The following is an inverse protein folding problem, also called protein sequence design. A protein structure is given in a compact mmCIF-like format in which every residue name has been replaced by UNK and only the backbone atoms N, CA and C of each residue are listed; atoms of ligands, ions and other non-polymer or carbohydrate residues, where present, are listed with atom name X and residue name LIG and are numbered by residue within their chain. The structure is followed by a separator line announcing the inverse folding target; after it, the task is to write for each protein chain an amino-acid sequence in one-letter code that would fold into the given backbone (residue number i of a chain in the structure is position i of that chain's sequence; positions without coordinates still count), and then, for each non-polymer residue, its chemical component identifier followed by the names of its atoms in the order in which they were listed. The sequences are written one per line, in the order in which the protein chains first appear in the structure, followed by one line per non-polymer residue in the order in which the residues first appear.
data_IF_736306957842
#
_entry.id   IF_736306957842
#
_cell.length_a   1.000
_cell.length_b   1.000
_cell.length_c   1.000
_cell.angle_alpha   90.00
_cell.angle_beta   90.00
_cell.angle_gamma   90.00
#
_symmetry.space_group_name_H-M   'P 1'
#
loop_
_entity.id
_entity.type
_entity.pdbx_description
1 polymer ?
#
# COMPACT_ATOMS: atom_id res chain seq x y z
N UNK A 1 35.65 -12.02 -16.68
CA UNK A 1 34.63 -11.81 -15.96
C UNK A 1 33.64 -13.32 -16.00
N UNK A 2 33.93 -13.66 -14.55
CA UNK A 2 33.58 -14.84 -13.49
C UNK A 2 31.92 -14.61 -13.65
N UNK A 3 31.22 -15.36 -14.52
CA UNK A 3 29.65 -15.68 -14.46
C UNK A 3 29.58 -15.88 -13.02
N UNK A 4 28.82 -15.18 -12.53
CA UNK A 4 28.41 -15.50 -11.20
C UNK A 4 26.96 -16.62 -11.25
N UNK A 5 26.70 -17.39 -10.82
CA UNK A 5 25.93 -18.00 -11.02
C UNK A 5 24.81 -17.83 -9.88
N UNK A 6 24.02 -17.31 -10.71
CA UNK A 6 22.50 -16.84 -9.82
C UNK A 6 22.56 -18.44 -9.31
N UNK A 7 22.77 -18.20 -7.74
CA UNK A 7 21.78 -19.67 -7.55
C UNK A 7 20.52 -18.87 -7.21
N UNK A 8 19.29 -19.68 -7.75
CA UNK A 8 17.92 -19.51 -7.65
C UNK A 8 17.31 -20.01 -6.10
N UNK A 9 17.53 -19.08 -5.15
CA UNK A 9 17.10 -19.36 -3.74
C UNK A 9 15.56 -19.78 -3.98
N UNK A 10 15.31 -20.58 -3.62
CA UNK A 10 13.55 -21.71 -3.48
C UNK A 10 12.97 -20.17 -2.37
N UNK A 11 12.11 -19.64 -2.65
CA UNK A 11 11.26 -18.65 -2.35
C UNK A 11 10.34 -19.56 -1.19
N UNK A 12 10.65 -19.34 -0.16
CA UNK A 12 9.65 -20.34 0.91
C UNK A 12 8.51 -19.40 1.76
N UNK A 13 7.42 -19.12 1.77
CA UNK A 13 6.50 -18.27 2.49
C UNK A 13 5.72 -18.90 3.71
N UNK A 14 6.16 -18.45 4.40
CA UNK A 14 5.91 -19.11 5.84
C UNK A 14 4.45 -18.21 6.43
N UNK A 15 3.31 -19.03 6.67
CA UNK A 15 1.94 -18.36 7.19
C UNK A 15 2.61 -18.07 8.43
N UNK A 16 1.91 -16.56 8.70
CA UNK A 16 1.85 -15.39 9.66
C UNK A 16 0.96 -15.89 10.64
N UNK A 17 -0.48 -15.82 10.14
CA UNK A 17 -1.92 -15.59 10.92
C UNK A 17 -2.71 -16.79 9.69
N UNK A 18 -3.79 -17.18 9.88
CA UNK A 18 -4.82 -17.72 9.26
C UNK A 18 -6.05 -16.48 9.37
N UNK A 19 -6.51 -16.53 7.98
CA UNK A 19 -7.49 -16.23 7.91
C UNK A 19 -8.55 -16.73 6.88
N UNK A 20 -9.71 -16.33 6.58
CA UNK A 20 -10.53 -16.94 5.51
C UNK A 20 -10.58 -16.42 4.30
N UNK A 21 -10.47 -15.16 3.99
CA UNK A 21 -10.49 -14.42 2.39
C UNK A 21 -9.25 -14.03 2.36
N UNK A 22 -7.76 -13.77 3.16
CA UNK A 22 -6.95 -13.68 2.87
C UNK A 22 -5.55 -14.67 3.22
N UNK A 23 -4.33 -14.76 2.47
CA UNK A 23 -3.25 -15.29 3.22
C UNK A 23 -2.37 -14.28 3.38
N UNK A 24 -1.82 -14.48 4.71
CA UNK A 24 -1.12 -13.69 5.29
C UNK A 24 0.38 -14.36 5.47
N UNK A 25 1.34 -13.99 5.06
CA UNK A 25 2.36 -15.07 5.23
C UNK A 25 4.11 -14.09 4.95
N UNK A 26 4.90 -14.62 5.40
CA UNK A 26 5.95 -14.02 5.59
C UNK A 26 7.40 -14.95 5.11
N UNK A 27 8.45 -14.17 4.41
CA UNK A 27 9.71 -14.69 3.82
C UNK A 27 10.85 -13.26 4.02
N UNK A 28 11.80 -13.70 4.72
CA UNK A 28 13.23 -12.97 4.79
C UNK A 28 12.96 -11.03 4.38
N UNK A 29 12.25 -10.89 5.35
CA UNK A 29 11.92 -9.39 6.06
C UNK A 29 10.43 -8.96 5.32
N UNK A 30 9.89 -10.01 4.51
CA UNK A 30 8.95 -9.47 3.96
C UNK A 30 7.12 -9.75 4.07
N UNK A 31 6.52 -9.48 4.19
CA UNK A 31 5.25 -9.34 4.18
C UNK A 31 4.10 -9.97 2.92
N UNK A 32 3.80 -10.80 3.01
CA UNK A 32 2.74 -10.99 1.34
C UNK A 32 1.03 -11.19 1.90
N UNK A 33 0.61 -10.17 1.45
CA UNK A 33 -0.97 -10.21 1.95
C UNK A 33 -1.35 -10.54 0.28
N UNK A 34 -2.09 -11.83 0.67
CA UNK A 34 -3.25 -12.19 -1.04
C UNK A 34 -4.45 -12.25 -0.85
N UNK A 35 -4.92 -11.32 -1.22
CA UNK A 35 -6.35 -11.61 -2.08
C UNK A 35 -6.71 -12.96 -2.14
N UNK A 36 -7.70 -14.06 -1.49
CA UNK A 36 -7.50 -15.45 -1.52
C UNK A 36 -9.00 -15.88 -1.88
N UNK A 37 -9.59 -15.49 -2.88
CA UNK A 37 -11.37 -15.06 -3.38
C UNK A 37 -10.55 -15.97 -4.89
N UNK A 38 -10.29 -16.28 -5.21
CA UNK A 38 -9.80 -16.26 -6.60
C UNK A 38 -11.05 -17.04 -7.61
N UNK A 39 -12.17 -17.27 -7.14
CA UNK A 39 -13.33 -17.86 -7.12
C UNK A 39 -14.22 -16.91 -7.56
N UNK A 40 -14.22 -15.80 -7.32
CA UNK A 40 -14.75 -14.54 -7.59
C UNK A 40 -13.42 -13.41 -8.10
N UNK A 41 -12.60 -13.68 -9.13
CA UNK A 41 -11.96 -12.77 -9.07
C UNK A 41 -11.23 -11.76 -7.80
N UNK A 42 -10.67 -12.77 -6.37
CA UNK A 42 -10.39 -11.58 -5.56
C UNK A 42 -11.34 -10.80 -5.64
N UNK A 43 -12.34 -10.47 -5.74
CA UNK A 43 -13.26 -9.73 -5.46
C UNK A 43 -13.29 -9.40 -3.62
N UNK A 44 -13.39 -8.08 -3.05
CA UNK A 44 -13.53 -8.39 -1.47
C UNK A 44 -14.86 -8.05 -0.92
N UNK A 45 -15.04 -8.53 0.15
CA UNK A 45 -16.05 -8.17 0.63
C UNK A 45 -15.63 -7.83 2.30
N UNK A 46 -16.58 -6.92 3.33
CA UNK A 46 -16.55 -6.46 4.40
C UNK A 46 -15.69 -7.09 5.21
N UNK A 47 -15.51 -8.86 5.11
CA UNK A 47 -14.84 -9.95 5.77
C UNK A 47 -13.64 -9.68 5.18
N UNK A 48 -12.83 -9.78 4.24
CA UNK A 48 -11.82 -9.49 3.77
C UNK A 48 -11.37 -7.87 3.71
N UNK A 49 -12.09 -6.88 3.58
CA UNK A 49 -10.99 -5.64 3.66
C UNK A 49 -11.02 -5.69 5.42
N UNK A 50 -11.17 -6.43 6.24
CA UNK A 50 -11.24 -6.30 7.99
C UNK A 50 -9.69 -7.07 8.46
N UNK A 51 -9.74 -8.21 7.55
CA UNK A 51 -8.59 -9.28 7.70
C UNK A 51 -7.58 -8.51 7.02
N UNK A 52 -7.53 -7.67 5.81
CA UNK A 52 -6.59 -7.12 5.23
C UNK A 52 -6.34 -5.45 6.55
N UNK A 53 -6.84 -5.29 7.00
CA UNK A 53 -6.79 -4.26 7.73
C UNK A 53 -5.95 -4.80 9.15
N UNK A 54 -6.21 -5.90 9.53
CA UNK A 54 -5.99 -6.32 10.78
C UNK A 54 -4.72 -7.04 10.51
N UNK A 55 -4.21 -7.73 9.19
CA UNK A 55 -2.99 -7.60 8.79
C UNK A 55 -1.61 -6.75 8.38
N UNK A 56 -2.45 -5.65 7.88
CA UNK A 56 -1.83 -4.13 8.30
C UNK A 56 -1.08 -3.88 9.20
N UNK A 57 -2.35 -3.96 10.60
CA UNK A 57 -1.99 -3.79 11.86
C UNK A 57 -0.74 -4.31 12.13
N UNK A 58 -0.84 -5.84 11.75
CA UNK A 58 0.58 -6.96 12.41
C UNK A 58 1.63 -6.21 11.90
N UNK A 59 1.65 -6.25 10.47
CA UNK A 59 2.67 -5.12 9.43
C UNK A 59 3.00 -4.05 10.21
N UNK A 60 2.16 -3.23 10.80
CA UNK A 60 3.28 -1.93 11.56
C UNK A 60 3.68 -2.54 12.38
N UNK A 61 3.65 -2.96 13.31
CA UNK A 61 3.97 -3.20 14.76
C UNK A 61 5.16 -4.36 15.12
N UNK A 62 4.86 -5.32 14.21
CA UNK A 62 6.16 -6.43 13.74
C UNK A 62 7.32 -5.55 13.07
N UNK A 63 8.58 -6.02 13.99
CA UNK A 63 10.14 -5.27 13.50
C UNK A 63 10.91 -6.22 12.53
N UNK A 64 10.58 -7.07 12.27
CA UNK A 64 10.38 -8.35 11.40
C UNK A 64 10.51 -8.13 9.70
N UNK A 65 9.48 -7.27 9.84
CA UNK A 65 8.64 -6.93 8.46
C UNK A 65 8.80 -5.87 8.43
N UNK A 66 10.08 -5.21 7.15
CA UNK A 66 10.49 -4.50 6.39
C UNK A 66 9.73 -3.72 5.27
N UNK A 67 9.12 -4.65 4.10
CA UNK A 67 8.32 -4.41 3.10
C UNK A 67 6.91 -5.13 3.49
N UNK A 68 6.02 -5.07 2.86
CA UNK A 68 4.64 -5.36 2.43
C UNK A 68 4.88 -5.41 0.99
N UNK A 69 4.11 -6.80 0.80
CA UNK A 69 3.44 -7.32 -0.86
C UNK A 69 2.21 -7.05 -0.42
N UNK A 70 1.00 -6.45 -1.89
CA UNK A 70 -0.05 -6.69 -1.54
C UNK A 70 -0.59 -7.58 -3.22
N UNK A 71 -1.01 -8.39 -2.96
CA UNK A 71 -1.60 -9.21 -4.67
C UNK A 71 -2.71 -10.01 -4.24
N UNK A 72 -3.34 -10.74 -5.65
CA UNK A 72 -4.68 -11.73 -5.32
C UNK A 72 -3.72 -13.03 -6.26
N UNK A 73 -4.46 -13.96 -5.11
CA UNK A 73 -3.80 -15.47 -5.67
C UNK A 73 -4.91 -15.91 -7.00
N UNK A 74 -4.29 -16.72 -7.77
CA UNK A 74 -4.58 -17.56 -8.74
C UNK A 74 -4.30 -16.73 -9.94
N UNK A 75 -3.16 -15.98 -10.24
CA UNK A 75 -2.82 -15.26 -11.47
C UNK A 75 -3.89 -14.55 -12.39
N UNK A 76 -4.97 -14.93 -12.29
CA UNK A 76 -6.24 -14.21 -12.97
C UNK A 76 -6.96 -12.98 -12.51
N UNK A 77 -6.68 -12.26 -11.52
CA UNK A 77 -6.81 -11.40 -11.04
C UNK A 77 -6.08 -10.91 -9.69
N UNK A 78 -5.81 -9.79 -9.45
CA UNK A 78 -5.54 -9.17 -8.53
C UNK A 78 -6.39 -8.89 -7.87
N UNK A 79 -7.31 -7.94 -8.25
CA UNK A 79 -8.73 -7.79 -7.27
C UNK A 79 -9.61 -6.87 -8.32
N UNK A 80 -10.70 -7.40 -8.71
CA UNK A 80 -11.55 -6.96 -9.38
C UNK A 80 -12.82 -6.00 -8.38
N UNK A 81 -12.54 -5.92 -6.97
CA UNK A 81 -12.97 -4.33 -6.66
C UNK A 81 -14.22 -4.95 -5.43
N UNK A 82 -15.02 -4.47 -5.31
CA UNK A 82 -15.94 -5.06 -4.28
C UNK A 82 -16.82 -6.11 -4.55
N UNK A 83 -17.20 -6.96 -3.99
CA UNK A 83 -18.07 -8.34 -4.53
C UNK A 83 -19.84 -7.84 -4.18
N UNK A 84 -20.05 -7.55 -5.84
CA UNK A 84 -21.24 -7.05 -6.00
C UNK A 84 -22.59 -7.82 -5.74
N UNK A 85 -22.34 -8.98 -5.57
CA UNK A 85 -23.36 -10.05 -4.65
C UNK A 85 -23.52 -9.57 -3.72
N UNK A 86 -22.74 -9.12 -2.50
CA UNK A 86 -23.11 -8.67 -1.17
C UNK A 86 -23.17 -7.88 -0.90
N UNK A 87 -23.63 -6.45 -2.48
CA UNK A 87 -23.39 -5.21 -1.80
C UNK A 87 -25.35 -4.94 -2.07
N UNK A 88 -25.72 -4.85 -0.88
CA UNK A 88 -27.27 -4.52 -0.51
C UNK A 88 -27.46 -3.32 -1.22
N UNK A 89 -29.21 -2.64 -0.62
CA UNK A 89 -29.34 -0.93 -1.11
C UNK A 89 -28.86 0.04 -0.56
N UNK A 90 -28.36 -0.28 0.55
CA UNK A 90 -27.21 0.62 1.71
C UNK A 90 -25.68 0.61 1.20
N UNK A 91 -24.74 0.17 0.25
CA UNK A 91 -23.95 -0.42 0.05
C UNK A 91 -23.38 -1.27 0.64
N UNK A 92 -22.21 -1.71 1.33
CA UNK A 92 -21.76 -2.86 1.68
C UNK A 92 -21.93 -3.10 3.30
N UNK A 93 -22.41 -4.33 3.82
CA UNK A 93 -22.60 -4.38 5.45
C UNK A 93 -22.47 -5.80 5.95
N UNK A 94 -21.70 -5.09 6.92
CA UNK A 94 -21.00 -6.30 7.93
C UNK A 94 -21.92 -6.90 8.50
N UNK A 95 -21.39 -8.05 9.31
CA UNK A 95 -22.25 -8.79 9.90
C UNK A 95 -23.15 -8.29 11.50
N UNK A 96 -22.75 -7.14 11.47
CA UNK A 96 -23.99 -5.84 12.25
C UNK A 96 -24.62 -5.21 11.83
N UNK A 97 -25.01 -5.58 10.74
CA UNK A 97 -25.88 -4.68 9.51
C UNK A 97 -25.34 -3.78 9.71
N UNK A 98 -24.65 -2.90 9.71
CA UNK A 98 -23.85 -1.20 9.57
C UNK A 98 -23.37 -1.01 8.41
N UNK A 99 -23.80 -0.19 7.14
CA UNK A 99 -23.48 -0.07 6.46
C UNK A 99 -21.68 1.06 6.35
N UNK A 100 -20.80 0.19 5.76
CA UNK A 100 -19.62 0.63 5.75
C UNK A 100 -18.80 0.65 4.27
N UNK A 101 -17.62 1.64 4.33
CA UNK A 101 -16.28 2.11 3.33
C UNK A 101 -15.82 1.13 4.06
N UNK A 102 -15.25 0.60 4.75
CA UNK A 102 -14.06 0.05 5.04
C UNK A 102 -13.08 -0.25 4.48
N UNK A 103 -13.22 -0.02 3.23
CA UNK A 103 -12.32 0.20 1.92
C UNK A 103 -11.21 1.15 2.29
N UNK A 104 -11.87 2.03 2.93
CA UNK A 104 -11.19 3.55 2.35
C UNK A 104 -10.37 3.37 3.58
N UNK A 105 -10.56 3.02 4.94
CA UNK A 105 -9.59 2.84 6.06
C UNK A 105 -8.52 1.98 5.77
N UNK A 106 -8.42 0.68 4.69
CA UNK A 106 -7.75 0.31 4.39
C UNK A 106 -6.53 0.95 3.05
N UNK A 107 -7.01 1.81 2.46
CA UNK A 107 -6.80 2.70 1.23
C UNK A 107 -6.06 3.97 2.07
N UNK A 108 -6.34 4.36 3.62
CA UNK A 108 -5.55 5.25 4.17
C UNK A 108 -4.59 4.76 4.90
N UNK A 109 -4.58 3.39 5.27
CA UNK A 109 -3.24 2.51 6.28
C UNK A 109 -2.34 2.09 5.05
N UNK A 110 -2.49 1.75 3.43
CA UNK A 110 -1.90 1.61 3.14
C UNK A 110 -0.90 2.58 2.67
N UNK A 111 -1.36 4.09 2.27
CA UNK A 111 -0.38 5.57 2.34
C UNK A 111 0.07 5.82 4.03
N UNK A 112 0.02 5.59 4.53
CA UNK A 112 0.25 5.96 5.65
C UNK A 112 1.11 5.24 7.18
N UNK A 113 1.29 3.89 6.31
CA UNK A 113 2.09 2.67 7.23
C UNK A 113 3.78 3.14 7.03
N UNK A 114 4.33 3.03 7.76
CA UNK A 114 5.49 3.50 7.89
C UNK A 114 6.74 2.81 6.80
N UNK A 115 6.20 1.58 6.38
CA UNK A 115 6.74 0.88 5.92
C UNK A 115 6.76 0.74 3.56
N UNK A 116 7.26 0.57 3.36
CA UNK A 116 7.69 0.40 2.04
C UNK A 116 6.08 -0.76 1.23
N UNK A 117 5.26 -0.43 0.28
CA UNK A 117 3.85 -1.30 -0.18
C UNK A 117 4.07 -1.24 -1.53
N UNK A 118 4.20 -2.78 -2.21
CA UNK A 118 4.42 -2.67 -3.55
C UNK A 118 3.31 -3.64 -3.77
N UNK A 119 2.37 -3.21 -4.89
CA UNK A 119 1.31 -3.83 -5.68
C UNK A 119 1.78 -4.55 -6.32
N UNK A 120 1.90 -6.10 -6.16
CA UNK A 120 2.10 -7.06 -7.15
C UNK A 120 0.90 -7.75 -8.16
N UNK A 121 0.47 -7.30 -9.84
CA UNK A 121 -0.34 -7.61 -9.90
C UNK A 121 -0.32 -8.34 -11.16
N UNK A 122 -1.25 -9.58 -11.19
CA UNK A 122 -1.60 -10.32 -12.16
C UNK A 122 -3.03 -10.46 -12.34
N UNK A 123 -3.32 -10.14 -13.87
CA UNK A 123 -4.51 -10.15 -14.18
C UNK A 123 -5.51 -9.11 -13.68
N UNK A 124 -6.45 -8.94 -13.97
CA UNK A 124 -7.81 -7.96 -13.53
C UNK A 124 -7.46 -7.14 -12.13
N UNK A 125 -7.07 -5.89 -12.32
CA UNK A 125 -7.18 -4.71 -11.35
C UNK A 125 -7.98 -3.71 -11.53
N UNK A 126 -9.38 -3.91 -11.15
CA UNK A 126 -10.72 -3.36 -11.36
C UNK A 126 -11.50 -2.32 -10.55
N UNK A 127 -12.09 -1.37 -10.66
CA UNK A 127 -12.82 -0.71 -9.95
C UNK A 127 -12.05 -0.17 -8.16
N UNK A 128 -12.33 -1.24 -7.70
CA UNK A 128 -11.82 -0.83 -6.32
C UNK A 128 -10.34 -1.97 -6.25
N UNK A 129 -10.20 -2.35 -6.84
CA UNK A 129 -8.89 -2.87 -7.02
C UNK A 129 -7.71 -2.42 -8.02
N UNK A 130 -8.52 -1.70 -8.42
CA UNK A 130 -7.69 -0.89 -9.24
C UNK A 130 -7.20 0.41 -8.21
N UNK A 131 -8.12 0.65 -7.11
CA UNK A 131 -7.60 1.82 -6.28
C UNK A 131 -7.14 1.33 -5.41
N UNK A 132 -7.14 -0.22 -5.17
CA UNK A 132 -5.86 -1.02 -4.22
C UNK A 132 -4.65 -0.49 -4.51
N UNK A 133 -4.13 -0.91 -6.02
CA UNK A 133 -2.83 -0.91 -6.19
C UNK A 133 -2.48 0.59 -6.26
N UNK A 134 -3.09 1.75 -7.05
CA UNK A 134 -2.95 2.99 -6.77
C UNK A 134 -2.25 3.42 -5.83
N UNK A 135 -3.02 3.24 -4.27
CA UNK A 135 -2.74 3.73 -2.99
C UNK A 135 -1.58 2.96 -2.86
N UNK A 136 -0.71 1.93 -3.44
CA UNK A 136 0.58 1.46 -3.06
C UNK A 136 1.35 2.49 -3.20
N UNK A 137 2.95 2.30 -2.50
CA UNK A 137 3.94 2.79 -3.21
C UNK A 137 4.79 2.54 -5.01
N UNK A 138 4.55 1.58 -4.94
CA UNK A 138 4.77 1.24 -6.04
C UNK A 138 3.91 -0.16 -6.86
N UNK A 139 4.24 -0.38 -7.98
CA UNK A 139 3.55 -1.28 -8.68
C UNK A 139 4.04 -2.30 -9.81
N UNK A 140 4.41 -3.60 -9.60
CA UNK A 140 5.11 -4.31 -10.72
C UNK A 140 3.71 -5.31 -10.84
N UNK A 141 3.50 -5.00 -12.45
CA UNK A 141 2.37 -5.84 -12.92
C UNK A 141 2.81 -7.11 -13.87
N UNK A 142 2.44 -8.16 -13.70
CA UNK A 142 2.38 -9.23 -14.88
C UNK A 142 2.18 -8.63 -16.38
N UNK A 143 2.55 -9.35 -17.32
CA UNK A 143 2.01 -8.63 -18.85
C UNK A 143 0.67 -8.69 -19.13
N UNK A 144 -0.07 -10.14 -18.24
CA UNK A 144 -1.56 -10.66 -18.20
C UNK A 144 -2.21 -9.61 -17.55
N UNK A 145 -1.74 -8.57 -16.85
CA UNK A 145 -2.24 -7.79 -16.24
C UNK A 145 -3.33 -6.67 -16.77
N UNK A 146 -4.62 -6.16 -16.19
CA UNK A 146 -5.61 -5.62 -17.09
C UNK A 146 -5.92 -4.30 -15.80
N UNK A 147 -6.42 -2.86 -16.03
CA UNK A 147 -6.04 -2.12 -15.34
C UNK A 147 -7.64 -1.24 -15.89
N UNK A 148 -8.42 -0.37 -14.71
CA UNK A 148 -9.60 0.31 -15.35
C UNK A 148 -10.42 0.40 -14.06
N UNK A 149 -11.03 1.48 -14.17
CA UNK A 149 -12.76 1.58 -13.32
C UNK A 149 -14.15 1.48 -13.98
N UNK A 150 -14.46 0.87 -13.48
CA UNK A 150 -16.12 0.26 -13.88
C UNK A 150 -17.16 0.75 -13.04
N UNK A 151 -17.14 1.74 -12.19
CA UNK A 151 -17.78 1.85 -11.24
C UNK A 151 -18.94 2.84 -11.63
N UNK A 152 -18.88 4.04 -12.72
CA UNK A 152 -20.15 4.50 -13.22
C UNK A 152 -20.66 3.42 -14.01
N UNK A 153 -20.17 2.04 -14.58
CA UNK A 153 -20.78 1.31 -15.42
C UNK A 153 -22.06 0.26 -14.53
N UNK A 154 -21.34 0.01 -13.26
CA UNK A 154 -21.91 -0.60 -12.02
C UNK A 154 -22.64 0.33 -10.79
N UNK A 155 -23.09 1.27 -11.49
CA UNK A 155 -23.52 2.05 -9.93
C UNK A 155 -23.11 2.72 -8.99
N UNK A 156 -21.47 2.68 -8.96
CA UNK A 156 -20.62 3.11 -7.90
C UNK A 156 -19.22 4.34 -8.26
N UNK A 157 -18.47 5.11 -7.48
CA UNK A 157 -17.47 5.76 -8.22
C UNK A 157 -16.58 5.80 -7.02
N UNK A 158 -15.60 6.00 -6.54
CA UNK A 158 -14.33 6.72 -5.84
C UNK A 158 -13.91 7.56 -6.58
N UNK A 159 -14.24 8.84 -5.52
CA UNK A 159 -13.81 10.39 -5.75
C UNK A 159 -12.88 10.56 -4.95
N UNK A 160 -12.15 9.97 -4.33
CA UNK A 160 -11.23 10.19 -3.46
C UNK A 160 -9.54 9.69 -4.11
N UNK A 161 -8.67 8.30 -3.44
CA UNK A 161 -7.80 8.09 -3.75
C UNK A 161 -8.17 7.27 -5.20
N UNK A 162 -9.18 6.88 -5.62
CA UNK A 162 -9.66 6.66 -6.89
C UNK A 162 -9.14 7.14 -8.12
N UNK A 163 -9.93 8.50 -7.78
CA UNK A 163 -9.70 9.58 -8.68
C UNK A 163 -8.88 10.80 -8.41
N UNK A 164 -8.87 11.74 -7.59
CA UNK A 164 -7.93 12.55 -7.54
C UNK A 164 -6.74 12.27 -7.21
N UNK A 165 -6.41 11.06 -6.28
CA UNK A 165 -4.54 10.54 -6.26
C UNK A 165 -4.71 10.00 -8.11
N UNK A 166 -5.28 9.60 -8.47
CA UNK A 166 -4.99 8.45 -9.64
C UNK A 166 -4.16 9.55 -10.82
N UNK A 167 -5.59 10.97 -10.77
CA UNK A 167 -4.98 12.32 -11.61
C UNK A 167 -3.73 12.73 -11.42
N UNK A 168 -3.15 12.34 -10.04
CA UNK A 168 -1.53 13.04 -9.97
C UNK A 168 -0.67 12.05 -10.52
N UNK A 169 -1.62 11.05 -11.12
CA UNK A 169 -0.15 9.50 -11.17
C UNK A 169 -0.21 9.95 -12.90
N UNK A 170 -1.23 9.78 -13.27
CA UNK A 170 -1.14 9.62 -14.83
C UNK A 170 -2.22 10.76 -15.75
N UNK A 171 -1.74 11.98 -14.90
CA UNK A 171 -2.53 13.37 -15.38
C UNK A 171 -4.23 13.68 -15.54
N UNK A 172 -4.45 14.07 -15.09
CA UNK A 172 -5.98 14.53 -15.13
C UNK A 172 -6.92 14.07 -16.46
N UNK A 173 -6.28 14.48 -17.43
CA UNK A 173 -7.24 13.58 -19.10
C UNK A 173 -7.16 12.16 -18.42
N UNK A 174 -6.01 11.40 -18.61
CA UNK A 174 -6.17 10.19 -18.48
C UNK A 174 -6.62 9.52 -17.15
N UNK A 175 -6.95 10.13 -16.47
CA UNK A 175 -7.93 10.04 -15.13
C UNK A 175 -8.65 9.67 -15.13
N UNK A 176 -9.58 10.63 -16.30
CA UNK A 176 -11.22 11.04 -16.65
C UNK A 176 -11.53 10.06 -17.47
N UNK A 177 -10.39 9.62 -19.09
CA UNK A 177 -10.83 9.06 -19.75
C UNK A 177 -11.32 7.74 -18.81
N UNK A 178 -10.23 7.03 -18.06
CA UNK A 178 -10.49 5.51 -17.03
C UNK A 178 -11.26 5.64 -17.01
N UNK A 179 -11.89 6.70 -15.91
CA UNK A 179 -13.45 6.60 -15.36
C UNK A 179 -14.35 7.28 -15.83
N UNK A 180 -14.57 8.09 -17.11
CA UNK A 180 -15.51 8.36 -17.99
C UNK A 180 -16.08 7.28 -19.10
N UNK A 181 -14.91 6.60 -19.59
CA UNK A 181 -15.35 5.79 -20.54
C UNK A 181 -14.87 4.17 -19.77
N UNK A 182 -15.17 3.93 -18.93
CA UNK A 182 -14.33 2.91 -18.09
C UNK A 182 -13.99 1.69 -18.99
N UNK A 183 -12.80 2.21 -19.74
CA UNK A 183 -11.99 1.35 -20.61
C UNK A 183 -11.05 0.44 -19.58
N UNK A 184 -10.57 -0.81 -20.22
CA UNK A 184 -9.67 -1.68 -19.41
C UNK A 184 -8.21 -1.13 -20.60
N UNK A 185 -6.95 -0.97 -19.54
CA UNK A 185 -6.19 -0.63 -20.19
C UNK A 185 -5.04 -1.97 -20.28
N UNK A 186 -3.98 -2.54 -20.75
CA UNK A 186 -3.02 -3.61 -20.60
C UNK A 186 -2.25 -3.00 -19.82
N UNK A 187 -1.34 -4.30 -19.80
CA UNK A 187 -0.21 -3.82 -18.74
C UNK A 187 1.31 -2.43 -19.28
N UNK A 188 1.44 -2.60 -20.77
CA UNK A 188 2.19 -1.69 -21.59
C UNK A 188 1.61 -0.03 -21.64
N UNK A 189 0.50 -0.29 -21.82
CA UNK A 189 -0.65 0.78 -21.85
C UNK A 189 -0.05 1.51 -20.29
N UNK A 190 -0.62 0.73 -19.37
CA UNK A 190 -0.28 1.17 -17.92
C UNK A 190 1.34 1.78 -17.69
N UNK A 191 1.93 0.76 -18.28
CA UNK A 191 3.67 1.33 -17.94
C UNK A 191 3.74 2.45 -18.65
N UNK A 192 3.46 2.88 -19.80
CA UNK A 192 3.41 3.94 -20.50
C UNK A 192 2.69 5.35 -20.06
N UNK A 193 1.52 5.10 -19.46
CA UNK A 193 0.89 6.44 -18.79
C UNK A 193 1.04 6.28 -17.03
N UNK A 194 2.31 5.81 -16.76
CA UNK A 194 3.33 5.79 -15.85
C UNK A 194 2.09 5.20 -14.35
N UNK A 195 1.55 4.60 -14.25
CA UNK A 195 -0.02 4.14 -13.66
C UNK A 195 1.14 2.43 -12.81
N UNK A 196 1.96 2.54 -13.59
CA UNK A 196 2.78 1.00 -12.97
C UNK A 196 4.37 1.24 -13.17
N UNK A 197 5.02 0.95 -12.18
CA UNK A 197 6.65 0.95 -12.31
C UNK A 197 7.24 0.17 -13.05
N UNK A 198 6.79 -1.15 -13.50
CA UNK A 198 7.57 -2.21 -14.41
C UNK A 198 6.45 -3.41 -14.83
N UNK A 199 6.97 -3.27 -16.28
CA UNK A 199 6.03 -4.89 -16.54
C UNK A 199 6.89 -6.06 -16.65
N UNK A 200 6.61 -7.52 -16.65
CA UNK A 200 7.46 -8.45 -16.77
C UNK A 200 6.63 -9.74 -16.81
N UNK A 201 7.25 -10.81 -17.59
CA UNK A 201 6.36 -11.63 -17.90
C UNK A 201 5.69 -12.33 -16.41
N UNK A 202 4.44 -13.10 -16.22
CA UNK A 202 3.92 -13.57 -15.77
C UNK A 202 4.59 -14.60 -14.49
N UNK A 203 5.71 -15.65 -14.94
CA UNK A 203 6.88 -15.98 -14.34
C UNK A 203 7.68 -15.60 -13.46
N UNK A 204 8.00 -14.60 -13.71
CA UNK A 204 9.01 -13.47 -12.98
C UNK A 204 8.62 -12.43 -12.03
N UNK A 205 7.09 -12.77 -12.25
CA UNK A 205 6.11 -11.35 -11.22
C UNK A 205 6.72 -11.44 -10.16
N UNK A 206 6.89 -12.64 -9.25
CA UNK A 206 7.13 -12.54 -7.93
C UNK A 206 8.83 -12.28 -7.33
N UNK A 207 9.03 -13.41 -8.17
CA UNK A 207 10.88 -13.27 -8.27
C UNK A 207 11.10 -11.50 -8.62
N UNK A 208 11.11 -10.68 -9.47
CA UNK A 208 11.28 -9.49 -9.67
C UNK A 208 10.52 -8.50 -8.62
N UNK A 209 9.61 -8.79 -8.23
CA UNK A 209 9.00 -8.05 -6.91
C UNK A 209 9.90 -8.29 -5.51
N UNK A 210 9.92 -9.48 -5.30
CA UNK A 210 11.21 -9.93 -3.95
C UNK A 210 12.57 -9.07 -4.37
N UNK A 211 13.08 -9.65 -5.48
CA UNK A 211 14.48 -8.59 -6.02
C UNK A 211 14.34 -6.91 -5.53
N UNK A 212 12.73 -5.83 -6.14
CA UNK A 212 12.57 -4.68 -5.46
C UNK A 212 12.21 -4.56 -3.99
N UNK A 213 11.78 -5.13 -3.21
CA UNK A 213 11.98 -5.76 -1.62
C UNK A 213 13.52 -5.54 -1.32
N UNK A 214 14.06 -7.10 -1.95
CA UNK A 214 15.91 -6.25 -1.10
C UNK A 214 16.40 -5.27 -1.42
N UNK A 215 15.99 -4.45 -2.61
CA UNK A 215 16.73 -3.45 -2.89
C UNK A 215 16.10 -2.18 -1.82
N UNK A 216 14.66 -2.12 -1.78
CA UNK A 216 14.30 -1.27 -0.68
C UNK A 216 14.85 -1.47 0.74
N UNK A 217 14.92 -2.81 0.90
CA UNK A 217 15.57 -3.21 2.51
C UNK A 217 17.00 -2.73 3.03
N UNK A 218 17.59 -2.70 1.81
CA UNK A 218 18.75 -2.54 1.56
C UNK A 218 18.88 -1.00 1.90
N UNK A 219 17.97 -0.01 2.10
CA UNK A 219 18.08 0.95 2.13
C UNK A 219 18.02 1.72 3.48
N UNK A 220 18.30 3.01 3.91
CA UNK A 220 17.88 3.20 5.54
C UNK A 220 16.53 2.97 5.69
N UNK A 221 15.51 2.49 6.65
CA UNK A 221 14.55 2.28 6.56
C UNK A 221 13.72 3.86 7.32
N UNK A 222 14.64 4.21 8.10
CA UNK A 222 14.03 6.15 8.12
C UNK A 222 14.10 6.67 7.29
N UNK A 223 14.84 7.05 6.51
CA UNK A 223 15.38 7.71 4.97
C UNK A 223 13.78 7.27 4.32
N UNK A 224 13.06 5.98 3.78
CA UNK A 224 11.95 5.31 3.26
C UNK A 224 10.49 6.01 4.38
N UNK A 225 10.50 5.91 5.40
CA UNK A 225 9.17 6.76 6.42
C UNK A 225 9.25 7.81 6.24
N UNK A 226 10.40 8.54 6.17
CA UNK A 226 10.39 10.18 6.45
C UNK A 226 9.71 10.50 4.55
N UNK A 227 10.30 10.20 3.73
CA UNK A 227 10.05 9.78 2.42
C UNK A 227 8.75 9.81 1.97
N UNK A 228 8.42 8.69 2.78
CA UNK A 228 6.90 8.42 2.36
C UNK A 228 5.46 9.35 2.55
N UNK A 229 5.88 9.86 3.96
CA UNK A 229 4.94 10.34 4.65
C UNK A 229 5.27 12.34 3.76
N UNK A 230 6.58 12.40 3.31
CA UNK A 230 6.96 13.71 2.51
C UNK A 230 6.04 14.05 1.88
N UNK A 231 5.84 12.41 0.69
CA UNK A 231 5.24 12.43 -0.34
C UNK A 231 3.70 12.61 -0.45
N UNK A 232 3.12 11.75 0.78
CA UNK A 232 1.95 11.92 1.02
C UNK A 232 1.99 13.43 1.33
N UNK A 233 2.00 14.45 2.12
CA UNK A 233 1.63 15.40 2.91
C UNK A 233 1.31 16.38 2.28
N UNK A 234 1.64 16.50 1.08
CA UNK A 234 1.06 17.77 0.31
C UNK A 234 -0.48 17.08 -0.19
N UNK A 235 -0.60 15.91 0.02
CA UNK A 235 -1.30 15.62 -0.94
C UNK A 235 -2.46 14.99 -0.05
N UNK A 236 -2.36 14.85 1.19
CA UNK A 236 -3.05 14.22 2.09
C UNK A 236 -3.43 15.84 3.25
N UNK A 237 -3.37 16.86 2.40
CA UNK A 237 -3.67 17.93 3.66
C UNK A 237 -3.15 17.94 5.11
N UNK A 238 -4.38 18.11 5.65
CA UNK A 238 -3.82 18.74 7.37
C UNK A 238 -3.53 16.99 8.06
N UNK A 239 -4.07 15.54 7.18
CA UNK A 239 -3.86 14.66 7.90
C UNK A 239 -2.28 14.42 7.20
N UNK A 240 -1.78 14.45 5.93
CA UNK A 240 -0.24 14.12 5.71
C UNK A 240 0.89 14.76 6.46
N UNK A 241 0.48 16.49 6.99
CA UNK A 241 1.23 17.69 7.55
C UNK A 241 1.47 16.49 8.86
N UNK A 242 -0.08 16.01 9.96
CA UNK A 242 -0.05 15.85 11.21
C UNK A 242 0.74 14.24 10.98
N UNK A 243 0.72 13.79 9.85
CA UNK A 243 1.76 12.59 10.04
C UNK A 243 3.42 12.65 9.97
N UNK A 244 3.76 14.03 9.00
CA UNK A 244 5.04 14.18 8.71
C UNK A 244 5.30 14.66 9.80
N UNK A 245 4.52 15.56 10.26
CA UNK A 245 5.25 16.16 12.07
C UNK A 245 4.81 15.53 13.15
N UNK A 246 4.40 14.37 12.90
CA UNK A 246 4.51 13.54 14.37
C UNK A 246 6.14 12.39 14.34
N UNK A 247 6.46 12.19 12.98
CA UNK A 247 7.48 11.62 12.81
C UNK A 247 8.94 12.78 13.01
N UNK A 248 8.95 13.84 13.05
CA UNK A 248 9.23 15.19 13.57
C UNK A 248 9.77 15.13 14.70
N UNK A 249 8.34 14.83 15.32
CA UNK A 249 8.48 14.50 16.81
C UNK A 249 8.96 13.80 17.75
N UNK A 250 9.04 12.31 16.89
CA UNK A 250 9.76 11.21 17.34
C UNK A 250 11.12 11.36 17.24
N UNK A 251 11.37 11.91 16.71
CA UNK A 251 12.97 11.97 16.08
C UNK A 251 13.60 13.22 17.02
N UNK A 252 12.84 14.45 17.33
CA UNK A 252 13.51 15.38 18.15
C UNK A 252 13.38 14.82 19.68
N UNK A 253 12.69 14.10 20.13
CA UNK A 253 12.65 13.42 21.16
C UNK A 253 13.77 12.63 21.64
N UNK A 254 14.47 12.19 20.35
CA UNK A 254 15.99 11.75 20.43
C UNK A 254 17.09 12.45 20.64
N UNK A 255 16.54 13.70 20.41
CA UNK A 255 17.47 14.75 20.58
C UNK A 255 18.25 14.89 22.46
N UNK A 256 19.56 15.74 22.48
CA UNK A 256 19.88 16.15 23.74
C UNK A 256 19.02 17.35 23.88
N UNK A 257 18.18 17.68 23.11
CA UNK A 257 17.60 19.17 23.53
C UNK A 257 16.13 18.41 24.18
N UNK A 258 15.87 17.98 23.90
CA UNK A 258 14.72 17.19 23.86
C UNK A 258 14.74 16.59 25.38
N UNK A 259 15.76 16.12 25.68
CA UNK A 259 16.40 15.36 27.06
C UNK A 259 16.47 16.45 28.31
N UNK A 260 16.84 17.17 27.68
CA UNK A 260 17.34 19.02 28.57
C UNK A 260 16.21 19.08 28.99
N UNK A 261 15.22 19.27 28.31
CA UNK A 261 13.49 20.10 28.54
C UNK A 261 12.91 19.04 29.17
N UNK A 262 13.08 17.59 29.31
CA UNK A 262 12.65 16.82 30.20
C UNK A 262 13.32 16.92 31.52
N UNK A 263 14.15 17.11 31.44
CA UNK A 263 15.15 16.69 32.97
C UNK A 263 14.57 17.77 33.49
N UNK A 264 14.54 19.48 33.16
CA UNK A 264 14.78 20.48 33.47
C UNK A 264 13.79 20.71 33.91
N UNK A 265 12.15 19.93 33.23
CA UNK A 265 10.76 20.27 34.15
C UNK A 265 10.66 18.79 35.40
N UNK A 266 11.30 18.03 35.20
CA UNK A 266 11.16 17.40 36.79
C UNK A 266 11.94 18.14 37.48
N UNK A 267 13.17 17.90 37.28
CA UNK A 267 14.48 18.83 38.42
C UNK A 267 13.58 20.45 38.80
N UNK A 268 12.57 20.57 38.41
CA UNK A 268 12.20 22.27 38.78
C UNK A 268 12.89 23.45 38.41
N UNK A 269 13.83 22.77 37.37
CA UNK A 269 14.73 24.31 36.68
C UNK A 269 14.75 24.70 35.81
N UNK A 270 14.93 25.67 35.34
CA UNK A 270 15.41 26.86 34.05
C UNK A 270 15.92 25.46 32.95
N UNK A 271 15.73 25.28 32.06
CA UNK A 271 16.43 24.59 30.87
C UNK A 271 17.72 25.36 30.52
N UNK A 272 18.80 24.83 30.18
CA UNK A 272 19.96 25.41 29.65
C UNK A 272 19.53 25.06 27.94
N UNK A 273 19.35 26.37 27.69
CA UNK A 273 19.45 26.42 25.84
C UNK A 273 20.83 26.99 25.52
N UNK A 274 21.70 27.07 25.94
CA UNK A 274 22.61 27.88 25.53
C UNK A 274 23.79 27.40 24.96
N UNK A 275 23.66 26.01 25.28
CA UNK A 275 24.71 24.79 25.42
C UNK A 275 24.31 23.81 23.83
N UNK A 276 23.11 24.57 23.31
CA UNK A 276 22.83 24.02 21.61
C UNK A 276 22.98 24.51 21.05
N UNK A 277 23.28 24.77 19.57
CA UNK A 277 23.48 25.18 18.52
C UNK A 277 22.29 25.95 18.26
N UNK A 278 22.27 27.12 18.00
CA UNK A 278 21.19 27.67 17.35
C UNK A 278 20.51 27.27 15.99
N UNK A 279 21.19 27.10 15.23
CA UNK A 279 21.18 26.12 13.96
C UNK A 279 21.67 24.84 13.68
N UNK A 280 20.84 24.32 12.63
CA UNK A 280 21.24 22.53 12.21
C UNK A 280 23.00 22.35 12.08
#
# INVERSE_FOLDING_TARGET
MTAETVTTETVTWTPIKEYQAILYSFYAGIAKISINRPHKHNAFTPLTVQEMIDAMNICREDPRIKVIVFTGEGGKAFCSGGDQSVRGVGGYVGTDQVPRLNVLDLQKMIRSIPKAVIAMVAGWAIGGGHVLHVVCDLTIAAENARFGQTGPKVGSFDGGFGASYLARIVGQKKAREIWYLCDQYDAQEALDMGLVNKVVPLDQLETTTIEWCRKIMAKSPLAIRMLKSSFNAELDGQAGIQELAGNATLLYYLSAEAQEGKNAFIEKRQPDWDKFPKFP
#
